data_IF_166616543555
#
_entry.id   IF_166616543555
#
_cell.length_a   1.000
_cell.length_b   1.000
_cell.length_c   1.000
_cell.angle_alpha   90.00
_cell.angle_beta   90.00
_cell.angle_gamma   90.00
#
_symmetry.space_group_name_H-M   'P 1'
#
loop_
_entity.id
_entity.type
_entity.pdbx_description
1 polymer ?
#
# COMPACT_ATOMS: atom_id res chain seq x y z
N UNK A 1 -4.16 7.11 0.02
CA UNK A 1 -4.24 6.31 0.87
C UNK A 1 -2.72 5.31 1.34
N UNK A 2 -2.59 5.26 2.40
CA UNK A 2 -1.21 4.40 3.17
C UNK A 2 -2.03 3.72 4.38
N UNK A 3 -1.79 2.19 4.55
CA UNK A 3 -2.45 1.96 5.15
C UNK A 3 -1.09 0.78 5.70
N UNK A 4 -1.26 1.15 7.07
CA UNK A 4 0.16 -0.07 7.72
C UNK A 4 -0.56 -1.14 8.40
N UNK A 5 -1.02 -2.52 7.50
CA UNK A 5 -1.40 -3.33 8.56
C UNK A 5 -0.88 -4.13 9.95
N UNK A 6 -2.09 -4.07 10.78
CA UNK A 6 -1.89 -4.84 12.38
C UNK A 6 -2.20 -6.02 12.37
N UNK A 7 -2.24 -6.73 12.79
CA UNK A 7 -3.09 -7.98 12.98
C UNK A 7 -4.22 -7.94 13.52
N UNK A 8 -4.95 -6.88 13.83
CA UNK A 8 -6.31 -6.25 14.20
C UNK A 8 -6.68 -5.39 13.36
N UNK A 9 -5.79 -4.41 12.13
CA UNK A 9 -6.21 -4.13 10.89
C UNK A 9 -6.56 -5.34 9.57
N UNK A 10 -5.63 -5.98 9.28
CA UNK A 10 -5.62 -6.94 8.65
C UNK A 10 -6.77 -7.18 7.92
N UNK A 11 -8.11 -7.47 8.39
CA UNK A 11 -9.14 -8.43 7.84
C UNK A 11 -9.72 -7.03 6.75
N UNK A 12 -9.95 -5.48 7.62
CA UNK A 12 -10.80 -4.33 7.21
C UNK A 12 -9.48 -3.60 6.08
N UNK A 13 -8.37 -3.90 6.05
CA UNK A 13 -7.27 -3.25 5.38
C UNK A 13 -7.08 -3.85 3.88
N UNK A 14 -7.26 -5.25 3.88
CA UNK A 14 -6.90 -6.52 3.23
C UNK A 14 -8.97 -6.73 2.02
N UNK A 15 -10.22 -6.36 2.92
CA UNK A 15 -10.95 -6.45 2.19
C UNK A 15 -12.25 -5.04 2.12
N UNK A 16 -12.53 -4.76 3.27
CA UNK A 16 -13.78 -3.38 3.73
C UNK A 16 -12.98 -2.00 3.25
N UNK A 17 -12.05 -1.61 3.62
CA UNK A 17 -11.50 -0.36 2.69
C UNK A 17 -11.45 -0.10 1.55
N UNK A 18 -10.55 -1.26 0.88
CA UNK A 18 -10.31 -1.04 -0.78
C UNK A 18 -11.36 -1.01 -1.36
N UNK A 19 -12.51 -1.62 -1.59
CA UNK A 19 -13.66 -0.70 -1.64
C UNK A 19 -14.52 0.28 -1.12
N UNK A 20 -14.30 0.67 -0.20
CA UNK A 20 -14.71 2.08 0.78
C UNK A 20 -13.86 3.00 -0.24
N UNK A 21 -12.63 3.11 0.13
CA UNK A 21 -11.83 3.87 -0.79
C UNK A 21 -11.84 3.56 -2.72
N UNK A 22 -12.31 2.90 -3.17
CA UNK A 22 -12.49 2.98 -4.72
C UNK A 22 -13.84 3.83 -4.53
N UNK A 23 -14.76 3.71 -3.90
CA UNK A 23 -15.85 4.25 -4.19
C UNK A 23 -15.88 6.03 -4.09
N UNK A 24 -15.10 6.32 -2.82
CA UNK A 24 -14.39 7.30 -2.48
C UNK A 24 -13.31 8.25 -4.23
N UNK A 25 -13.32 7.18 -4.67
CA UNK A 25 -12.70 7.69 -6.09
C UNK A 25 -10.83 8.42 -5.72
N UNK A 26 -10.81 7.51 -4.61
CA UNK A 26 -8.81 7.24 -4.55
C UNK A 26 -7.94 7.15 -5.21
N UNK A 27 -7.09 7.71 -5.65
CA UNK A 27 -6.35 7.09 -6.85
C UNK A 27 -5.05 6.49 -6.29
N UNK A 28 -4.47 6.56 -5.47
CA UNK A 28 -3.59 5.24 -4.85
C UNK A 28 -4.25 5.07 -3.74
N UNK A 29 -3.74 4.02 -3.36
CA UNK A 29 -4.17 2.95 -2.27
C UNK A 29 -2.96 1.95 -1.66
N UNK A 30 -2.40 2.11 -1.21
CA UNK A 30 -0.65 1.17 -0.56
C UNK A 30 -0.84 0.52 0.82
N UNK A 31 -0.67 -0.72 0.66
CA UNK A 31 -0.55 -1.52 1.96
C UNK A 31 1.42 -1.98 2.11
N UNK A 32 1.15 -1.47 4.04
CA UNK A 32 2.69 -1.66 4.26
C UNK A 32 2.02 -2.85 5.07
N UNK A 33 2.85 -4.12 4.62
CA UNK A 33 2.26 -5.35 5.54
C UNK A 33 4.19 -5.90 6.08
N UNK A 34 4.04 -6.50 7.62
CA UNK A 34 5.39 -7.00 7.86
C UNK A 34 5.67 -8.37 7.59
N UNK A 35 6.76 -8.84 6.58
CA UNK A 35 7.00 -10.08 6.47
C UNK A 35 8.67 -9.84 6.89
N UNK A 36 9.17 -11.22 7.69
CA UNK A 36 10.36 -11.46 8.12
C UNK A 36 10.92 -9.91 8.85
N UNK A 37 10.01 -9.21 10.13
CA UNK A 37 10.40 -8.12 10.31
C UNK A 37 10.94 -6.98 9.46
N UNK A 38 10.45 -6.71 8.43
CA UNK A 38 10.70 -6.17 6.80
C UNK A 38 9.08 -5.56 6.73
N UNK A 39 9.35 -4.48 6.27
CA UNK A 39 8.38 -3.90 5.82
C UNK A 39 8.35 -4.28 4.04
N UNK A 40 7.20 -4.86 3.55
CA UNK A 40 6.55 -4.96 1.93
C UNK A 40 5.68 -3.97 1.70
N UNK A 41 5.75 -3.36 0.89
CA UNK A 41 4.72 -2.24 0.66
C UNK A 41 4.28 -2.93 -0.60
N UNK A 42 2.42 -2.69 -1.21
CA UNK A 42 1.81 -3.11 -2.19
C UNK A 42 0.98 -2.11 -2.99
N UNK A 43 1.61 -1.98 -3.86
CA UNK A 43 0.94 -0.53 -4.11
C UNK A 43 -0.09 -0.85 -5.56
N UNK A 44 -1.09 -0.37 -4.99
CA UNK A 44 -2.18 -0.22 -6.33
C UNK A 44 -2.87 1.30 -6.58
N UNK A 45 -3.69 1.00 -8.01
CA UNK A 45 -4.30 2.20 -8.35
C UNK A 45 -5.34 1.68 -8.62
N UNK A 46 -6.08 3.15 -8.59
CA UNK A 46 -7.71 2.65 -8.66
C UNK A 46 -8.03 2.64 -10.26
N UNK A 47 -8.37 1.22 -10.86
CA UNK A 47 -9.35 1.89 -12.04
C UNK A 47 -10.63 2.25 -12.37
N UNK A 48 -10.76 3.32 -13.08
CA UNK A 48 -11.89 3.76 -13.00
C UNK A 48 -13.13 2.90 -14.03
N UNK A 49 -12.79 1.96 -14.75
CA UNK A 49 -13.28 1.33 -15.64
C UNK A 49 -14.23 0.43 -14.60
N UNK A 50 -13.47 -0.31 -13.73
CA UNK A 50 -14.28 -1.43 -13.04
C UNK A 50 -14.01 -0.86 -11.43
N UNK A 51 -14.00 0.01 -11.65
CA UNK A 51 -14.02 1.01 -9.64
C UNK A 51 -13.16 0.30 -8.50
N UNK A 52 -12.43 -0.41 -9.30
CA UNK A 52 -11.81 -1.10 -8.01
C UNK A 52 -10.07 -1.27 -8.17
N UNK A 53 -9.07 -1.48 -7.48
CA UNK A 53 -8.06 -1.45 -7.14
C UNK A 53 -7.06 -2.28 -7.94
N UNK A 54 -6.04 -1.86 -8.98
CA UNK A 54 -5.45 -3.00 -9.50
C UNK A 54 -3.84 -2.85 -8.90
N UNK A 55 -3.32 -3.96 -8.18
CA UNK A 55 -1.91 -4.10 -8.61
C UNK A 55 -0.77 -3.32 -9.13
N UNK A 56 -0.11 -2.49 -8.87
CA UNK A 56 1.18 -1.46 -9.51
C UNK A 56 2.22 -2.66 -9.10
N UNK A 57 2.37 -2.86 -7.95
CA UNK A 57 3.59 -3.53 -7.76
C UNK A 57 3.70 -3.91 -6.36
N UNK A 58 4.74 -4.53 -5.91
CA UNK A 58 5.05 -5.21 -4.22
C UNK A 58 6.79 -4.80 -3.93
N UNK A 59 7.09 -4.18 -3.41
CA UNK A 59 8.58 -3.85 -3.11
C UNK A 59 8.77 -3.98 -1.57
N UNK A 60 10.10 -4.64 -1.59
CA UNK A 60 10.00 -4.99 -0.28
C UNK A 60 11.86 -4.68 0.29
N UNK A 61 12.86 -3.88 -0.94
CA UNK A 61 14.16 -3.24 -0.63
C UNK A 61 13.91 -1.88 -1.07
N UNK A 62 13.06 -1.55 -1.91
CA UNK A 62 13.35 0.19 -2.61
C UNK A 62 11.66 0.05 -3.08
N UNK A 63 11.39 1.04 -2.62
CA UNK A 63 9.87 1.59 -3.00
C UNK A 63 10.67 2.85 -4.04
N UNK A 64 9.94 3.01 -5.41
CA UNK A 64 9.99 4.37 -6.57
C UNK A 64 9.14 4.34 -7.56
N UNK A 65 8.13 5.46 -6.80
CA UNK A 65 7.26 5.69 -7.68
C UNK A 65 7.23 7.31 -8.61
N UNK A 66 6.70 7.71 -9.71
CA UNK A 66 5.99 8.94 -9.95
C UNK A 66 5.18 9.41 -9.53
N UNK A 67 4.36 8.76 -9.26
CA UNK A 67 2.88 9.09 -8.60
C UNK A 67 2.91 8.57 -7.30
N UNK A 68 1.42 9.34 -6.35
CA UNK A 68 0.73 10.70 -6.90
C UNK A 68 1.75 12.00 -6.83
N UNK A 69 2.92 11.69 -6.24
CA UNK A 69 3.83 12.59 -6.51
C UNK A 69 5.67 11.47 -6.61
N UNK A 70 6.73 12.32 -7.45
CA UNK A 70 8.06 11.20 -7.33
C UNK A 70 8.46 10.64 -6.14
N UNK A 71 8.18 9.83 -5.69
CA UNK A 71 8.83 9.27 -4.40
C UNK A 71 9.81 8.07 -4.35
N UNK A 72 10.70 8.13 -3.63
CA UNK A 72 11.77 7.09 -3.66
C UNK A 72 12.08 7.00 -1.73
N UNK A 73 12.22 5.57 -1.59
CA UNK A 73 11.56 5.44 -0.01
C UNK A 73 12.90 3.73 -0.51
N UNK A 74 13.62 4.03 0.75
CA UNK A 74 14.83 2.82 1.39
C UNK A 74 13.90 2.02 2.18
N UNK A 75 13.38 0.72 2.20
CA UNK A 75 12.30 0.06 2.52
C UNK A 75 13.47 -0.81 4.22
N UNK A 76 14.55 -1.01 3.65
CA UNK A 76 15.62 -1.63 4.62
C UNK A 76 15.81 -1.04 5.74
N UNK A 77 15.64 0.76 5.88
CA UNK A 77 16.07 1.75 7.05
C UNK A 77 14.75 2.32 7.25
N UNK A 78 14.00 1.87 7.18
CA UNK A 78 12.00 2.66 7.85
C UNK A 78 12.25 2.05 8.98
N UNK A 79 12.24 0.86 9.40
CA UNK A 79 12.22 0.86 10.83
C UNK A 79 13.36 1.01 11.80
N UNK A 80 13.14 1.46 12.81
CA UNK A 80 13.83 1.85 13.36
C UNK A 80 13.80 0.78 14.81
N UNK A 81 14.98 -0.19 14.90
CA UNK A 81 15.71 -1.42 15.35
C UNK A 81 15.24 -0.79 17.03
N UNK A 82 14.87 -1.43 18.07
CA UNK A 82 13.99 -1.08 19.68
C UNK A 82 15.97 -1.36 20.30
#
# INVERSE_FOLDING_TARGET
MVEVVSPESAHRDNTVKPGKYAAAGIPHYWLIEEHELKPVVHVYELDKVTSSYLPVGIFRDQLSRPVPFPITLDLTNLVRMR
#
